data_IF_156134544591
#
_entry.id   IF_156134544591
#
_cell.length_a   1.000
_cell.length_b   1.000
_cell.length_c   1.000
_cell.angle_alpha   90.00
_cell.angle_beta   90.00
_cell.angle_gamma   90.00
#
_symmetry.space_group_name_H-M   'P 1'
#
loop_
_entity.id
_entity.type
_entity.pdbx_description
1 polymer ?
#
# COMPACT_ATOMS: atom_id res chain seq x y z
N UNK A 1 -18.98 3.80 -3.11
CA UNK A 1 -17.95 3.66 -4.74
C UNK A 1 -16.20 3.42 -4.00
N UNK A 2 -16.23 1.97 -4.30
CA UNK A 2 -14.76 1.69 -3.50
C UNK A 2 -13.73 2.16 -4.30
N UNK A 3 -13.39 2.91 -4.47
CA UNK A 3 -11.96 3.08 -4.96
C UNK A 3 -10.95 2.49 -5.23
N UNK A 4 -10.86 1.58 -6.66
CA UNK A 4 -9.87 0.61 -6.73
C UNK A 4 -8.50 1.21 -7.21
N UNK A 5 -7.29 1.15 -6.42
CA UNK A 5 -5.91 1.57 -7.36
C UNK A 5 -5.79 1.27 -8.40
N UNK A 6 -5.26 1.96 -9.23
CA UNK A 6 -4.63 2.04 -11.17
C UNK A 6 -3.89 0.63 -10.90
N UNK A 7 -4.63 -0.45 -12.26
CA UNK A 7 -3.46 -1.24 -12.14
C UNK A 7 -3.27 -2.38 -11.01
N UNK A 8 -4.46 -2.28 -10.29
CA UNK A 8 -4.19 -3.56 -9.72
C UNK A 8 -4.33 -5.11 -9.88
N UNK A 9 -5.29 -5.12 -10.98
CA UNK A 9 -5.41 -6.55 -11.93
C UNK A 9 -4.49 -7.08 -12.68
N UNK A 10 -3.37 -6.36 -13.17
CA UNK A 10 -2.49 -6.43 -13.74
C UNK A 10 -1.03 -6.37 -13.00
N UNK A 11 -0.76 -5.85 -11.69
CA UNK A 11 0.21 -6.29 -10.85
C UNK A 11 0.14 -7.34 -10.44
N UNK A 12 -1.42 -7.88 -10.06
CA UNK A 12 -1.60 -9.43 -9.55
C UNK A 12 -1.71 -10.75 -10.85
N UNK A 13 -2.04 -10.38 -12.05
CA UNK A 13 -1.34 -11.11 -12.69
C UNK A 13 0.22 -11.62 -13.29
N UNK A 14 0.99 -10.34 -13.14
CA UNK A 14 1.96 -10.06 -13.19
C UNK A 14 3.31 -11.30 -12.16
N UNK A 15 2.24 -11.11 -10.90
CA UNK A 15 2.88 -11.62 -9.37
C UNK A 15 2.69 -12.62 -9.76
N UNK A 16 1.12 -13.03 -10.65
CA UNK A 16 0.64 -14.78 -9.65
C UNK A 16 0.87 -15.29 -8.20
N UNK A 17 1.31 -15.98 -7.86
CA UNK A 17 1.55 -16.43 -6.22
C UNK A 17 2.78 -15.78 -5.67
N UNK A 18 3.17 -15.05 -5.84
CA UNK A 18 4.37 -14.09 -5.50
C UNK A 18 3.51 -12.66 -5.05
N UNK A 19 2.35 -12.49 -5.12
CA UNK A 19 1.98 -11.16 -4.59
C UNK A 19 2.30 -11.42 -2.70
N UNK A 20 2.44 -9.90 -2.49
CA UNK A 20 1.87 -9.93 -0.91
C UNK A 20 1.12 -9.70 -0.53
N UNK A 21 0.44 -10.43 0.46
CA UNK A 21 -0.83 -10.40 1.36
C UNK A 21 -0.50 -10.00 2.67
N UNK A 22 -0.77 -9.28 3.44
CA UNK A 22 -0.33 -9.18 4.36
C UNK A 22 -2.36 -8.61 5.77
N UNK A 23 -1.75 -9.78 6.72
CA UNK A 23 -3.59 -9.60 7.42
C UNK A 23 -2.83 -8.93 9.04
N UNK A 24 -3.71 -8.08 9.02
CA UNK A 24 -3.50 -7.21 10.56
C UNK A 24 -3.89 -8.30 11.33
N UNK A 25 -2.42 -8.58 12.17
CA UNK A 25 -2.79 -9.55 13.83
C UNK A 25 -2.91 -8.48 14.48
N UNK A 26 -2.25 -7.84 15.74
CA UNK A 26 -2.43 -7.91 17.32
C UNK A 26 -2.35 -5.89 16.76
N UNK A 27 -3.09 -5.22 17.14
CA UNK A 27 -2.82 -3.93 17.99
C UNK A 27 -3.01 -3.44 18.69
N UNK A 28 -1.95 -2.36 19.32
CA UNK A 28 -1.84 -1.51 20.46
C UNK A 28 -1.27 -0.70 20.46
N UNK A 29 -1.91 0.25 21.29
CA UNK A 29 -1.37 1.69 21.41
C UNK A 29 -1.32 2.29 22.98
N UNK A 30 0.05 2.98 23.39
CA UNK A 30 0.01 4.00 24.22
C UNK A 30 0.41 5.31 23.96
N UNK A 31 -0.17 6.46 24.50
CA UNK A 31 -0.56 7.92 24.39
C UNK A 31 0.35 8.32 25.46
N UNK A 32 0.56 8.93 25.30
CA UNK A 32 1.36 10.16 26.28
C UNK A 32 2.04 11.28 26.00
N UNK A 33 1.39 12.31 26.51
CA UNK A 33 1.59 14.11 25.92
C UNK A 33 1.82 14.37 24.43
N UNK A 34 0.89 14.18 23.68
CA UNK A 34 1.84 14.54 22.08
C UNK A 34 2.38 13.68 21.33
N UNK A 35 2.15 12.25 21.96
CA UNK A 35 3.35 11.00 21.47
C UNK A 35 2.51 10.16 21.65
N UNK A 36 2.31 9.24 20.20
CA UNK A 36 1.46 8.04 20.21
C UNK A 36 2.57 6.97 19.85
N UNK A 37 2.62 6.00 20.40
CA UNK A 37 3.69 4.41 19.99
C UNK A 37 2.33 3.34 19.79
N UNK A 38 2.56 3.04 19.01
CA UNK A 38 1.85 2.01 18.18
C UNK A 38 3.00 0.40 18.07
N UNK A 39 2.53 -0.72 18.86
CA UNK A 39 2.58 -1.94 18.62
C UNK A 39 2.16 -2.58 17.57
N UNK A 40 2.07 -3.49 16.45
CA UNK A 40 1.08 -3.57 15.39
C UNK A 40 1.85 -5.21 15.09
N UNK A 41 1.12 -5.78 14.94
CA UNK A 41 2.00 -7.38 14.21
C UNK A 41 1.09 -7.49 13.06
N UNK A 42 1.53 -7.87 12.01
CA UNK A 42 1.08 -8.04 10.21
C UNK A 42 1.33 -9.94 10.26
N UNK A 43 0.36 -10.55 9.92
CA UNK A 43 0.77 -12.07 9.47
C UNK A 43 1.11 -11.97 7.44
N UNK A 44 2.23 -11.93 7.57
CA UNK A 44 3.09 -12.49 5.82
C UNK A 44 2.80 -13.65 5.75
N UNK A 45 2.50 -14.14 4.95
CA UNK A 45 2.62 -16.01 4.50
C UNK A 45 1.76 -16.54 6.09
N UNK A 46 2.74 -17.19 6.91
CA UNK A 46 2.33 -17.81 8.15
C UNK A 46 3.42 -17.41 9.11
N UNK A 47 4.03 -16.43 8.66
CA UNK A 47 5.21 -15.66 9.80
C UNK A 47 4.19 -14.40 10.38
N UNK A 48 4.48 -14.17 11.65
CA UNK A 48 4.01 -12.94 12.45
C UNK A 48 5.05 -12.11 12.74
N UNK A 49 5.15 -10.98 12.42
CA UNK A 49 6.21 -9.81 11.87
C UNK A 49 5.58 -8.95 13.18
N UNK A 50 6.51 -8.70 14.34
CA UNK A 50 6.01 -7.57 15.07
C UNK A 50 6.82 -6.04 14.54
N UNK A 51 6.51 -4.92 15.03
CA UNK A 51 6.15 -3.60 14.90
C UNK A 51 6.15 -2.36 15.45
N UNK A 52 6.86 -1.86 15.84
CA UNK A 52 6.96 -0.64 16.48
C UNK A 52 7.04 0.54 15.76
N UNK A 53 6.17 1.85 15.93
CA UNK A 53 5.96 2.98 15.63
C UNK A 53 5.79 4.11 16.35
N UNK A 54 6.07 5.51 16.47
CA UNK A 54 6.12 6.49 16.99
C UNK A 54 5.71 8.01 15.73
N UNK A 55 4.11 8.35 16.35
CA UNK A 55 3.65 9.67 16.11
C UNK A 55 3.49 10.65 16.76
N UNK A 56 2.32 11.63 16.18
CA UNK A 56 1.83 12.21 16.79
C UNK A 56 0.63 12.19 17.09
N UNK A 57 -0.16 11.19 16.35
CA UNK A 57 -1.30 10.59 16.33
C UNK A 57 -1.25 8.83 15.68
N UNK A 58 -2.29 8.44 15.97
CA UNK A 58 -2.21 6.94 15.70
C UNK A 58 -1.92 6.56 14.35
N UNK A 59 -2.62 7.71 13.63
CA UNK A 59 -2.42 7.20 12.48
C UNK A 59 -1.35 7.85 11.98
N UNK A 60 -0.42 8.39 12.27
CA UNK A 60 0.85 8.75 12.10
C UNK A 60 1.79 7.67 12.85
N UNK A 61 1.82 7.40 13.71
CA UNK A 61 2.34 5.69 14.80
C UNK A 61 2.48 4.67 14.01
N UNK A 62 0.81 4.32 13.23
CA UNK A 62 0.54 3.13 11.99
C UNK A 62 1.55 3.01 11.34
N UNK A 63 1.40 4.19 10.43
CA UNK A 63 1.77 4.58 9.31
C UNK A 63 3.27 4.32 9.15
N UNK A 64 4.29 4.69 10.18
CA UNK A 64 5.38 4.81 10.52
C UNK A 64 6.03 3.38 10.91
N UNK A 65 5.26 2.82 11.74
CA UNK A 65 5.56 1.27 11.84
C UNK A 65 5.37 0.29 11.07
N UNK A 66 4.42 0.31 9.93
CA UNK A 66 4.78 -0.33 8.74
C UNK A 66 4.82 0.76 7.64
N UNK A 67 5.56 1.22 7.18
CA UNK A 67 6.40 1.86 6.29
C UNK A 67 7.87 1.60 6.92
N UNK A 68 7.88 2.22 8.02
CA UNK A 68 9.73 1.69 8.38
C UNK A 68 10.25 0.33 8.05
N UNK A 69 9.24 -0.58 8.46
CA UNK A 69 9.58 -1.94 8.16
C UNK A 69 9.75 -2.34 6.92
N UNK A 70 8.98 -2.16 5.64
CA UNK A 70 8.97 -2.19 4.70
C UNK A 70 10.09 -1.55 3.73
N UNK A 71 9.97 -0.19 4.11
CA UNK A 71 11.00 0.59 3.18
C UNK A 71 12.30 0.38 3.48
N UNK A 72 12.47 -0.76 4.21
CA UNK A 72 14.20 -1.48 4.10
C UNK A 72 14.16 -2.22 2.80
N UNK A 73 13.02 -2.68 2.84
CA UNK A 73 13.38 -3.50 1.54
C UNK A 73 12.77 -3.14 0.20
N UNK A 74 11.88 -2.00 0.43
CA UNK A 74 11.09 -1.13 -1.07
C UNK A 74 11.25 0.34 -0.81
N UNK A 75 12.16 0.25 -1.46
CA UNK A 75 12.28 2.05 -1.66
C UNK A 75 11.01 3.08 -2.05
N UNK A 76 10.42 2.33 -3.12
CA UNK A 76 9.15 3.38 -3.38
C UNK A 76 8.14 3.74 -2.15
N UNK A 77 8.46 2.74 -1.02
CA UNK A 77 8.02 3.29 0.34
C UNK A 77 8.49 4.53 0.83
N UNK A 78 9.44 4.82 0.52
CA UNK A 78 10.06 5.89 1.42
C UNK A 78 10.01 7.41 0.91
N UNK A 79 9.29 7.85 0.09
CA UNK A 79 9.02 8.54 -0.89
C UNK A 79 6.89 8.95 -0.98
N UNK A 80 6.65 8.03 -0.28
CA UNK A 80 5.07 8.40 0.28
C UNK A 80 4.84 9.79 1.10
N UNK A 81 3.92 10.00 0.87
CA UNK A 81 3.69 10.87 2.02
C UNK A 81 1.91 11.05 2.26
N UNK A 82 1.55 10.74 3.18
CA UNK A 82 0.13 10.63 3.98
C UNK A 82 -0.33 12.58 3.63
N UNK A 83 -1.16 12.49 2.47
CA UNK A 83 -1.31 14.06 2.69
C UNK A 83 -3.27 13.95 2.51
N UNK A 84 -4.21 13.09 3.12
CA UNK A 84 -5.24 13.16 3.35
C UNK A 84 -5.98 11.99 4.53
N UNK A 85 -6.63 12.40 5.72
CA UNK A 85 -6.96 11.21 6.17
C UNK A 85 -8.83 11.89 6.28
N UNK A 86 -9.03 10.82 6.23
CA UNK A 86 -11.03 11.07 6.41
C UNK A 86 -11.88 10.11 7.64
N UNK A 87 -12.57 10.69 7.89
CA UNK A 87 -13.19 9.54 9.18
C UNK A 87 -14.92 9.78 8.82
N UNK A 88 -15.41 8.93 8.43
CA UNK A 88 -17.22 8.68 8.02
C UNK A 88 -17.31 7.84 8.68
N UNK A 89 -18.99 8.60 9.05
CA UNK A 89 -19.92 7.49 9.67
C UNK A 89 -21.20 6.84 9.02
N UNK A 90 -21.25 5.92 8.64
CA UNK A 90 -22.55 5.61 7.69
C UNK A 90 -23.22 4.90 8.74
N UNK A 91 -23.98 6.07 9.47
CA UNK A 91 -25.42 6.06 10.28
C UNK A 91 -26.68 4.96 9.07
N UNK A 92 -27.37 4.23 9.78
CA UNK A 92 -28.08 3.07 8.84
C UNK A 92 -29.64 4.34 9.30
N UNK A 93 -29.93 5.51 8.83
CA UNK A 93 -30.69 5.96 8.72
C UNK A 93 -32.44 5.43 9.05
N UNK A 94 -32.37 3.97 8.91
CA UNK A 94 -33.70 3.46 9.01
C UNK A 94 -34.19 1.83 9.94
N UNK A 95 -33.25 2.06 11.03
CA UNK A 95 -33.56 1.08 12.47
C UNK A 95 -33.41 2.32 13.72
N UNK A 96 -34.87 2.52 14.25
CA UNK A 96 -34.80 3.27 15.32
C UNK A 96 -34.44 3.15 16.54
N UNK A 97 -33.21 1.56 16.26
CA UNK A 97 -32.21 1.61 17.43
C UNK A 97 -30.45 1.53 16.70
N UNK A 98 -30.67 2.86 16.39
CA UNK A 98 -29.36 2.91 15.25
C UNK A 98 -28.52 3.27 17.06
N UNK A 99 -28.16 2.30 17.70
CA UNK A 99 -27.13 2.39 18.68
C UNK A 99 -25.92 2.61 18.22
N UNK A 100 -24.78 2.65 19.44
CA UNK A 100 -23.33 2.98 19.39
C UNK A 100 -22.42 2.31 18.20
N UNK A 101 -23.18 1.30 17.52
CA UNK A 101 -22.36 0.17 16.49
C UNK A 101 -22.55 0.53 14.76
N UNK A 102 -22.53 2.28 14.77
CA UNK A 102 -21.51 2.38 13.34
C UNK A 102 -20.53 2.39 12.94
N UNK A 103 -21.01 1.66 11.77
CA UNK A 103 -19.75 0.99 10.79
C UNK A 103 -18.96 2.33 10.76
N UNK A 104 -17.43 3.18 10.70
CA UNK A 104 -17.03 3.95 10.19
C UNK A 104 -15.90 3.27 9.20
N UNK A 105 -15.98 4.56 7.89
CA UNK A 105 -15.45 4.56 7.20
C UNK A 105 -14.41 5.38 7.15
N UNK A 106 -13.15 4.89 6.99
CA UNK A 106 -11.70 5.45 6.99
C UNK A 106 -11.13 5.58 5.53
N UNK A 107 -10.87 6.90 5.27
CA UNK A 107 -10.04 7.40 4.23
C UNK A 107 -8.93 7.64 4.16
N UNK A 108 -7.92 7.44 3.56
CA UNK A 108 -6.14 7.57 3.45
C UNK A 108 -5.77 8.05 1.70
N UNK A 109 -5.23 9.21 1.84
CA UNK A 109 -4.78 9.50 1.07
C UNK A 109 -3.31 9.97 0.61
N UNK A 110 -2.78 9.38 -0.42
CA UNK A 110 -1.30 9.19 -0.58
C UNK A 110 -0.79 9.50 -1.73
N UNK A 111 0.17 10.11 -1.60
CA UNK A 111 1.19 11.39 -2.78
C UNK A 111 1.99 10.66 -2.72
N UNK A 112 2.57 10.29 -4.05
CA UNK A 112 3.99 9.34 -4.39
C UNK A 112 5.04 10.74 -4.57
N UNK A 113 6.11 10.34 -5.04
CA UNK A 113 7.23 11.04 -5.13
C UNK A 113 6.45 12.04 -6.97
N UNK A 114 5.79 11.93 -7.62
CA UNK A 114 5.88 12.20 -8.98
C UNK A 114 4.47 13.00 -8.18
N UNK A 115 3.43 13.16 -6.85
CA UNK A 115 2.67 14.35 -6.83
C UNK A 115 1.05 13.10 -7.26
N UNK A 116 1.00 12.23 -7.43
CA UNK A 116 -0.20 11.28 -8.12
C UNK A 116 -0.79 10.87 -6.74
N UNK A 117 -1.96 11.19 -6.56
CA UNK A 117 -2.38 10.98 -5.30
C UNK A 117 -3.50 9.44 -5.58
N UNK A 118 -2.82 8.59 -4.81
CA UNK A 118 -3.52 7.37 -4.27
C UNK A 118 -4.44 7.33 -2.63
N UNK A 119 -6.10 6.70 -3.04
CA UNK A 119 -6.80 6.60 -2.29
C UNK A 119 -6.99 5.14 -1.43
N UNK A 120 -6.92 5.21 -0.38
CA UNK A 120 -7.20 3.97 0.58
C UNK A 120 -8.16 3.34 1.15
N UNK A 121 -9.26 2.90 1.59
CA UNK A 121 -10.19 2.94 2.33
C UNK A 121 -10.46 1.52 3.02
N UNK A 122 -10.59 2.15 4.39
CA UNK A 122 -11.12 0.49 5.10
C UNK A 122 -12.66 1.02 5.74
N UNK A 123 -13.68 -0.05 6.18
CA UNK A 123 -14.70 -0.26 7.30
C UNK A 123 -14.64 -1.11 8.13
N UNK A 124 -14.59 -0.65 9.42
CA UNK A 124 -14.86 -1.69 10.00
C UNK A 124 -16.12 -0.68 11.49
N UNK A 125 -16.27 -1.90 12.32
CA UNK A 125 -16.94 -1.09 13.70
C UNK A 125 -15.55 0.24 14.84
N UNK A 126 -14.68 -0.26 14.41
CA UNK A 126 -13.51 0.33 14.72
C UNK A 126 -12.62 1.15 13.98
N UNK A 127 -12.94 2.19 14.57
CA UNK A 127 -12.08 3.77 13.57
C UNK A 127 -10.19 3.17 13.44
N UNK A 128 -9.54 1.94 14.32
CA UNK A 128 -8.60 2.31 14.73
C UNK A 128 -7.98 1.09 13.78
N UNK A 129 -8.78 -0.04 13.73
CA UNK A 129 -8.03 -1.27 12.92
C UNK A 129 -8.83 -0.63 11.29
N UNK A 130 -9.44 -0.16 11.45
CA UNK A 130 -9.65 0.57 9.89
C UNK A 130 -8.58 1.02 8.98
N UNK A 131 -7.99 1.68 10.03
CA UNK A 131 -6.72 2.75 9.82
C UNK A 131 -5.52 2.26 9.59
N UNK A 132 -5.51 0.57 10.49
CA UNK A 132 -4.51 -0.22 10.08
C UNK A 132 -4.81 -0.65 8.90
N UNK A 133 -5.94 -1.43 8.95
CA UNK A 133 -5.98 -2.12 7.27
C UNK A 133 -6.00 -1.37 6.24
N UNK A 134 -6.15 0.14 6.33
CA UNK A 134 -5.92 1.10 5.36
C UNK A 134 -4.59 1.06 4.61
N UNK A 135 -3.42 1.28 6.08
CA UNK A 135 -2.25 1.22 5.84
C UNK A 135 -1.54 -0.14 5.23
N UNK A 136 -2.25 -1.11 5.92
CA UNK A 136 -1.48 -2.54 5.38
C UNK A 136 -1.88 -2.56 3.88
N UNK A 137 -3.28 -1.83 3.04
CA UNK A 137 -3.46 -2.16 1.84
C UNK A 137 -2.49 -0.72 0.86
N UNK A 138 -1.72 0.23 1.59
CA UNK A 138 -0.98 1.37 1.49
C UNK A 138 0.23 0.45 1.18
N UNK A 139 0.62 -0.54 1.89
CA UNK A 139 2.12 -1.15 1.72
C UNK A 139 2.02 -2.04 0.42
N UNK A 140 0.80 -3.22 1.01
CA UNK A 140 1.03 -4.40 -0.16
C UNK A 140 0.76 -3.31 -1.76
N UNK A 141 0.11 -2.22 -1.58
CA UNK A 141 -0.22 -2.05 -3.21
C UNK A 141 1.35 -1.97 -4.03
N UNK A 142 2.05 -0.56 -3.19
CA UNK A 142 3.21 0.16 -3.71
C UNK A 142 4.40 -1.16 -3.50
N UNK A 143 4.43 -1.71 -2.81
CA UNK A 143 5.53 -3.46 -2.66
C UNK A 143 4.94 -3.91 -3.92
N UNK A 144 3.94 -4.78 -4.57
CA UNK A 144 3.53 -5.19 -5.50
C UNK A 144 3.85 -4.79 -6.26
N UNK A 145 3.25 -3.57 -6.83
CA UNK A 145 3.61 -2.70 -7.77
C UNK A 145 5.39 -2.60 -8.04
N UNK A 146 5.98 -2.50 -6.97
CA UNK A 146 7.63 -2.23 -7.20
C UNK A 146 7.61 -3.82 -7.74
N UNK A 147 7.17 -4.90 -6.86
CA UNK A 147 7.80 -6.14 -7.43
C UNK A 147 7.39 -6.77 -9.06
N UNK A 148 6.03 -5.92 -9.08
CA UNK A 148 5.77 -6.26 -10.67
C UNK A 148 6.39 -5.55 -11.71
N UNK A 149 6.93 -4.54 -11.46
CA UNK A 149 8.11 -3.75 -12.42
C UNK A 149 9.44 -4.78 -12.71
N UNK A 150 10.09 -4.84 -11.34
CA UNK A 150 11.12 -5.57 -11.20
C UNK A 150 10.64 -7.28 -12.35
N UNK A 151 9.86 -7.80 -12.11
CA UNK A 151 9.54 -8.86 -12.50
C UNK A 151 9.05 -8.58 -13.98
N UNK A 152 8.47 -7.66 -14.89
CA UNK A 152 8.40 -7.35 -16.15
C UNK A 152 9.48 -6.93 -16.90
N UNK A 153 10.48 -6.13 -15.70
CA UNK A 153 11.76 -5.71 -16.46
C UNK A 153 12.75 -7.00 -16.39
N UNK A 154 12.66 -7.67 -16.02
CA UNK A 154 13.78 -8.97 -15.71
C UNK A 154 13.21 -9.97 -17.06
N UNK A 155 11.89 -10.22 -17.18
CA UNK A 155 10.91 -10.58 -18.05
C UNK A 155 11.44 -9.90 -19.49
N UNK A 156 11.56 -8.64 -19.73
CA UNK A 156 11.56 -8.11 -21.09
C UNK A 156 13.51 -8.12 -21.41
N UNK A 157 13.92 -7.87 -20.48
CA UNK A 157 15.36 -8.42 -20.73
C UNK A 157 15.51 -10.04 -21.43
N UNK A 158 14.98 -10.73 -20.86
CA UNK A 158 14.97 -12.03 -21.05
C UNK A 158 14.43 -11.96 -22.60
N UNK A 159 13.37 -11.80 -22.83
CA UNK A 159 12.62 -11.47 -24.10
C UNK A 159 13.57 -10.86 -25.13
N UNK A 160 14.37 -9.88 -24.84
CA UNK A 160 15.30 -9.17 -25.80
C UNK A 160 16.33 -10.20 -25.75
N UNK A 161 17.00 -11.01 -25.22
CA UNK A 161 18.05 -11.61 -25.79
C UNK A 161 17.63 -12.65 -25.79
N UNK A 162 16.31 -13.15 -26.22
CA UNK A 162 15.93 -14.53 -27.19
C UNK A 162 15.17 -13.80 -28.54
N UNK A 163 15.45 -12.50 -28.72
CA UNK A 163 14.81 -12.17 -30.18
C UNK A 163 13.14 -11.63 -30.07
N UNK A 164 12.77 -12.10 -28.99
CA UNK A 164 11.22 -12.43 -28.59
C UNK A 164 10.24 -10.71 -28.86
N UNK A 165 10.56 -10.12 -29.97
CA UNK A 165 10.08 -8.83 -29.97
C UNK A 165 8.58 -8.31 -29.68
N UNK A 166 8.01 -9.47 -30.00
CA UNK A 166 7.01 -9.47 -29.30
C UNK A 166 6.17 -8.98 -27.67
N UNK A 167 7.09 -9.95 -27.28
CA UNK A 167 7.02 -10.23 -25.60
C UNK A 167 7.89 -8.93 -25.08
N UNK A 168 8.53 -8.26 -25.90
CA UNK A 168 9.51 -7.08 -25.70
C UNK A 168 8.27 -5.77 -25.45
N UNK A 169 7.82 -5.71 -26.75
CA UNK A 169 7.14 -4.24 -27.11
C UNK A 169 5.70 -4.16 -25.67
N UNK A 170 5.18 -5.87 -25.29
CA UNK A 170 4.03 -6.67 -24.40
C UNK A 170 4.51 -6.13 -23.22
N UNK A 171 5.93 -6.36 -22.51
CA UNK A 171 7.00 -6.14 -21.49
C UNK A 171 6.11 -4.54 -21.56
N UNK A 172 7.03 -3.72 -22.52
CA UNK A 172 7.25 -2.29 -22.02
C UNK A 172 5.80 -1.62 -21.99
N UNK A 173 5.21 -1.97 -22.74
CA UNK A 173 3.78 -1.53 -22.24
C UNK A 173 2.95 -1.74 -20.78
N UNK A 174 3.28 -2.75 -20.31
CA UNK A 174 2.64 -3.27 -18.96
C UNK A 174 3.72 -2.99 -18.22
N UNK A 175 4.89 -2.57 -18.29
CA UNK A 175 6.09 -1.85 -17.82
C UNK A 175 5.59 -0.12 -17.23
N UNK A 176 5.00 0.76 -18.30
CA UNK A 176 4.74 2.25 -18.79
C UNK A 176 3.77 1.86 -17.57
N UNK A 177 2.18 1.06 -17.53
CA UNK A 177 1.42 1.24 -17.24
C UNK A 177 1.39 1.18 -15.11
N UNK A 178 2.75 -0.22 -14.90
CA UNK A 178 3.14 -0.18 -13.39
C UNK A 178 3.74 0.78 -13.06
N UNK A 179 5.09 1.41 -14.27
CA UNK A 179 5.19 2.94 -13.31
C UNK A 179 4.30 4.06 -12.64
N UNK A 180 3.26 3.92 -13.40
CA UNK A 180 2.24 4.89 -13.13
C UNK A 180 1.34 4.41 -11.26
N UNK A 181 1.55 3.48 -11.10
CA UNK A 181 1.69 2.56 -9.82
C UNK A 181 2.37 2.83 -8.38
N UNK A 182 4.14 3.14 -9.07
CA UNK A 182 4.96 3.36 -8.19
C UNK A 182 5.21 4.22 -7.69
N UNK A 183 6.37 4.58 -6.96
CA UNK A 183 6.77 5.86 -6.39
C UNK A 183 8.08 5.74 -6.21
N UNK A 184 8.53 5.35 -7.27
CA UNK A 184 10.07 4.82 -7.66
C UNK A 184 10.91 5.69 -8.69
N UNK A 185 10.99 6.82 -8.31
CA UNK A 185 11.75 7.94 -9.72
C UNK A 185 12.85 7.30 -9.73
N UNK A 186 13.70 7.24 -8.80
CA UNK A 186 14.95 6.88 -8.81
C UNK A 186 15.69 5.27 -9.99
N UNK A 187 14.81 4.73 -9.53
CA UNK A 187 14.84 3.02 -10.17
C UNK A 187 13.86 3.50 -11.78
N UNK A 188 13.02 3.70 -11.88
CA UNK A 188 12.63 4.26 -13.20
C UNK A 188 13.65 5.01 -13.71
N UNK A 189 14.28 6.23 -13.59
CA UNK A 189 15.11 7.12 -13.73
C UNK A 189 16.81 6.43 -14.12
N UNK A 190 17.32 4.83 -13.41
CA UNK A 190 18.43 4.55 -13.86
C UNK A 190 18.29 3.10 -14.93
N UNK A 191 16.86 2.70 -15.15
CA UNK A 191 16.67 2.03 -16.11
C UNK A 191 16.17 2.44 -16.99
N UNK A 192 15.79 3.82 -17.34
CA UNK A 192 15.37 4.82 -18.40
C UNK A 192 17.34 5.25 -19.05
N UNK A 193 18.10 4.82 -18.53
CA UNK A 193 19.51 5.33 -18.68
C UNK A 193 20.34 4.05 -19.21
N UNK A 194 19.96 2.98 -18.61
CA UNK A 194 20.19 1.49 -19.22
C UNK A 194 19.14 1.37 -20.84
N UNK A 195 18.42 2.06 -21.21
CA UNK A 195 17.79 1.86 -22.14
C UNK A 195 18.36 2.80 -23.68
#
# INVERSE_FOLDING_TARGET
MTHQPPHEELIKRVLGANVLELKLGRLAFEEADHTTLCKVSVIEKEQTIEMEGKGVGVVDAIFHAMLDRYAREYQSLTTLHLTGFHVGAELATKKKDAGVDAVGLVTLDITNSEGRVFTFSDKSRSVTISIARAVLKIVQYFVNAERAFVTLHNARRDATARNREDLVSRYTAEMALVVESTSYAEVIANIKKEL
#
